data_IF_749430849467
#
_entry.id   IF_749430849467
#
_cell.length_a   1.000
_cell.length_b   1.000
_cell.length_c   1.000
_cell.angle_alpha   90.00
_cell.angle_beta   90.00
_cell.angle_gamma   90.00
#
_symmetry.space_group_name_H-M   'P 1'
#
loop_
_entity.id
_entity.type
_entity.pdbx_description
1 polymer ?
#
# COMPACT_ATOMS: atom_id res chain seq x y z
N UNK A 1 -8.19 12.05 2.87
CA UNK A 1 -6.78 10.90 3.56
C UNK A 1 -6.15 12.57 3.91
N UNK A 2 -5.10 12.79 3.05
CA UNK A 2 -4.07 13.44 2.15
C UNK A 2 -4.08 14.74 3.33
N UNK A 3 -5.49 15.49 3.60
CA UNK A 3 -4.95 16.77 4.46
C UNK A 3 -4.97 16.13 6.03
N UNK A 4 -5.31 14.66 5.93
CA UNK A 4 -5.29 14.18 7.08
C UNK A 4 -3.73 14.20 7.77
N UNK A 5 -3.08 13.14 6.83
CA UNK A 5 -1.90 12.97 7.16
C UNK A 5 -0.71 14.32 6.82
N UNK A 6 -0.85 15.64 6.25
CA UNK A 6 -0.40 16.73 5.62
C UNK A 6 -0.58 17.30 7.62
N UNK A 7 -1.66 17.59 8.10
CA UNK A 7 -1.88 17.87 9.07
C UNK A 7 -1.40 17.33 10.34
N UNK A 8 -1.14 15.59 10.33
CA UNK A 8 -0.01 14.87 11.71
C UNK A 8 1.52 15.54 11.32
N UNK A 9 1.93 15.10 9.95
CA UNK A 9 3.28 15.48 9.49
C UNK A 9 3.50 17.24 10.14
N UNK A 10 2.59 18.26 10.05
CA UNK A 10 3.16 19.51 10.85
C UNK A 10 2.87 19.61 12.18
N UNK A 11 2.33 18.59 12.98
CA UNK A 11 1.99 18.72 14.12
C UNK A 11 0.58 19.68 14.30
N UNK A 12 -0.11 20.09 13.56
CA UNK A 12 -1.01 20.89 13.68
C UNK A 12 -2.27 21.46 13.19
N UNK A 13 -3.23 20.33 13.99
CA UNK A 13 -4.46 20.03 13.23
C UNK A 13 -5.54 21.28 12.71
N UNK A 14 -4.79 22.51 13.85
CA UNK A 14 -5.86 23.72 13.41
C UNK A 14 -5.29 25.64 12.84
N UNK A 15 -3.78 25.27 12.07
CA UNK A 15 -3.17 25.81 11.40
C UNK A 15 -4.23 26.51 10.42
N UNK A 16 -4.71 27.85 10.70
CA UNK A 16 -5.39 29.16 9.86
C UNK A 16 -3.94 29.38 9.25
N UNK A 17 -4.65 29.04 7.97
CA UNK A 17 -3.71 29.96 6.91
C UNK A 17 -4.15 30.76 6.25
N UNK A 18 -3.84 31.99 6.68
CA UNK A 18 -4.28 32.91 6.43
C UNK A 18 -3.36 33.56 4.47
N UNK A 19 -3.85 32.68 4.11
CA UNK A 19 -3.50 32.82 1.73
C UNK A 19 -3.89 33.59 1.50
N UNK A 20 -3.67 34.97 1.07
CA UNK A 20 -4.83 35.63 -0.16
C UNK A 20 -4.01 34.83 -1.57
N UNK A 21 -5.01 34.06 -2.13
CA UNK A 21 -4.75 33.50 -3.79
C UNK A 21 -5.50 34.77 -4.54
N UNK A 22 -4.86 35.70 -5.05
CA UNK A 22 -5.70 36.56 -6.18
C UNK A 22 -6.56 37.41 -5.21
N UNK A 23 -5.97 37.76 -4.48
CA UNK A 23 -7.19 38.73 -3.05
C UNK A 23 -8.01 38.35 -2.76
N UNK A 24 -8.42 36.73 -3.22
CA UNK A 24 -9.60 36.31 -2.08
C UNK A 24 -8.89 35.50 -0.72
N UNK A 25 -9.49 35.54 0.44
CA UNK A 25 -9.10 35.17 1.24
C UNK A 25 -9.23 33.46 1.42
N UNK A 26 -7.94 32.49 1.37
CA UNK A 26 -8.64 31.24 1.59
C UNK A 26 -9.06 30.57 3.13
N UNK A 27 -10.14 30.51 3.34
CA UNK A 27 -10.69 29.92 4.56
C UNK A 27 -10.20 28.95 5.22
N UNK A 28 -9.41 28.20 4.25
CA UNK A 28 -8.98 26.90 5.08
C UNK A 28 -8.46 26.22 3.64
N UNK A 29 -6.80 25.50 4.16
CA UNK A 29 -6.07 24.66 3.46
C UNK A 29 -6.91 23.45 2.98
N UNK A 30 -7.53 23.35 3.88
CA UNK A 30 -8.38 21.97 3.63
C UNK A 30 -9.66 22.14 2.39
N UNK A 31 -10.01 22.93 2.40
CA UNK A 31 -11.36 23.56 1.63
C UNK A 31 -10.43 23.71 0.59
N UNK A 32 -9.15 24.43 0.47
CA UNK A 32 -8.53 24.69 -0.61
C UNK A 32 -8.11 23.83 -1.61
N UNK A 33 -7.34 22.64 -0.55
CA UNK A 33 -6.56 20.93 -1.05
C UNK A 33 -8.08 20.29 -1.72
N UNK A 34 -8.85 20.46 -1.25
CA UNK A 34 -10.56 19.38 -1.65
C UNK A 34 -10.52 19.68 -2.72
N UNK A 35 -10.48 21.49 -2.93
CA UNK A 35 -10.84 21.76 -4.29
C UNK A 35 -10.35 21.94 -5.85
N UNK A 36 -8.96 21.89 -5.25
CA UNK A 36 -7.92 21.82 -6.80
C UNK A 36 -7.19 20.58 -6.73
N UNK A 37 -7.79 19.26 -6.37
CA UNK A 37 -7.40 18.11 -6.57
C UNK A 37 -6.19 17.82 -5.79
N UNK A 38 -5.97 16.31 -6.01
CA UNK A 38 -4.76 15.91 -5.55
C UNK A 38 -3.49 15.18 -7.20
N UNK A 39 -2.83 15.67 -7.44
CA UNK A 39 -2.14 15.23 -8.40
C UNK A 39 -1.88 13.69 -8.11
N UNK A 40 -1.76 13.13 -9.56
CA UNK A 40 -1.08 11.54 -9.31
C UNK A 40 -0.05 11.33 -8.84
N UNK A 41 0.81 11.60 -9.33
CA UNK A 41 2.20 11.91 -8.66
C UNK A 41 2.09 11.78 -6.98
N UNK A 42 1.06 12.38 -6.23
CA UNK A 42 0.90 12.80 -4.97
C UNK A 42 -0.06 12.00 -4.31
N UNK A 43 -0.52 10.91 -5.15
CA UNK A 43 -2.00 9.96 -5.00
C UNK A 43 -1.25 8.69 -5.19
N UNK A 44 0.15 8.31 -5.87
CA UNK A 44 0.25 7.24 -6.13
C UNK A 44 1.85 6.90 -4.68
N UNK A 45 1.92 8.76 -4.48
CA UNK A 45 3.15 8.55 -3.32
C UNK A 45 2.43 8.33 -1.98
N UNK A 46 1.28 8.88 -1.62
CA UNK A 46 0.04 8.53 -0.98
C UNK A 46 0.38 6.55 -0.16
N UNK A 47 -0.22 6.59 -1.86
CA UNK A 47 -0.53 4.60 -1.75
C UNK A 47 0.76 4.15 -1.79
N UNK A 48 2.01 4.36 -1.89
CA UNK A 48 3.15 4.16 -2.05
C UNK A 48 3.52 3.95 -0.09
N UNK A 49 3.55 4.99 0.37
CA UNK A 49 3.50 5.01 2.14
C UNK A 49 2.73 3.69 3.02
N UNK A 50 0.99 3.65 2.47
CA UNK A 50 -0.26 2.98 2.60
C UNK A 50 0.82 1.45 2.71
N UNK A 51 0.85 1.16 1.41
CA UNK A 51 1.22 -0.42 1.04
C UNK A 51 2.85 -0.84 1.74
N UNK A 52 3.81 0.16 1.95
CA UNK A 52 4.72 0.11 2.98
C UNK A 52 4.39 -0.31 4.45
N UNK A 53 3.84 0.06 4.66
CA UNK A 53 2.78 0.10 5.96
C UNK A 53 2.54 -1.31 6.30
N UNK A 54 1.55 -1.82 5.25
CA UNK A 54 0.91 -2.91 4.95
C UNK A 54 1.52 -3.88 4.63
N UNK A 55 2.88 -3.64 3.63
CA UNK A 55 3.49 -4.89 3.56
C UNK A 55 4.75 -5.83 4.79
N UNK A 56 4.76 -4.74 5.36
CA UNK A 56 6.08 -4.18 6.55
C UNK A 56 5.18 -4.45 8.17
N UNK A 57 4.27 -4.91 8.00
CA UNK A 57 4.03 -5.52 9.51
C UNK A 57 3.04 -6.92 9.26
N UNK A 58 3.52 -7.51 10.16
CA UNK A 58 2.43 -9.27 10.65
C UNK A 58 1.68 -8.53 10.99
N UNK A 59 0.26 -9.73 10.64
CA UNK A 59 -1.06 -9.84 10.82
C UNK A 59 -0.95 -10.07 12.62
N UNK A 60 -2.05 -9.85 13.00
CA UNK A 60 -2.14 -10.82 14.21
C UNK A 60 -2.49 -12.60 13.78
N UNK A 61 -2.91 -12.51 13.17
CA UNK A 61 -3.54 -14.17 13.35
C UNK A 61 -2.32 -15.15 12.63
N UNK A 62 -0.72 -14.22 12.29
CA UNK A 62 0.62 -15.01 12.69
C UNK A 62 1.12 -15.34 14.11
N UNK A 63 0.73 -14.25 14.93
CA UNK A 63 1.15 -14.24 16.36
C UNK A 63 0.17 -15.00 17.23
N UNK A 64 -1.02 -14.43 17.13
CA UNK A 64 -2.20 -14.94 18.08
C UNK A 64 -3.33 -15.91 17.10
N UNK A 65 -3.67 -16.77 18.07
CA UNK A 65 -5.13 -17.78 17.72
C UNK A 65 -6.07 -16.79 17.71
N UNK A 66 -6.91 -16.77 16.62
CA UNK A 66 -7.88 -16.24 16.02
C UNK A 66 -9.46 -16.92 15.73
N UNK A 67 -8.93 -18.70 16.01
CA UNK A 67 -9.82 -19.09 15.71
C UNK A 67 -11.55 -18.70 16.47
N UNK A 68 -12.62 -18.90 15.85
CA UNK A 68 -13.98 -18.25 15.90
C UNK A 68 -13.77 -16.53 16.15
N UNK A 69 -13.04 -15.68 16.09
CA UNK A 69 -12.77 -14.77 15.77
C UNK A 69 -13.08 -14.04 14.60
N UNK A 70 -13.96 -14.10 13.50
CA UNK A 70 -13.72 -14.23 12.26
C UNK A 70 -14.36 -12.24 11.76
N UNK A 71 -14.36 -11.61 12.72
CA UNK A 71 -15.25 -10.51 12.58
C UNK A 71 -13.56 -9.55 12.87
N UNK A 72 -12.67 -10.10 14.14
CA UNK A 72 -11.91 -9.34 14.37
C UNK A 72 -10.43 -9.59 13.11
N UNK A 73 -10.47 -10.86 12.50
CA UNK A 73 -9.89 -11.71 11.64
C UNK A 73 -9.84 -10.45 10.32
N UNK A 74 -10.98 -10.48 9.88
CA UNK A 74 -10.85 -9.43 8.94
C UNK A 74 -11.16 -7.58 9.20
N UNK A 75 -10.90 -7.33 10.89
CA UNK A 75 -10.90 -6.16 10.64
C UNK A 75 -9.72 -5.50 10.41
N UNK A 76 -9.51 -3.74 10.65
CA UNK A 76 -8.19 -3.45 10.84
C UNK A 76 -6.84 -4.08 12.09
N UNK A 77 -7.45 -4.89 12.92
CA UNK A 77 -7.14 -5.61 14.33
C UNK A 77 -5.96 -6.30 13.73
N UNK A 78 -6.19 -7.31 12.65
CA UNK A 78 -5.17 -7.99 11.56
C UNK A 78 -4.98 -7.27 10.13
N UNK A 79 -4.43 -5.93 10.49
CA UNK A 79 -3.94 -5.35 9.20
C UNK A 79 -2.40 -5.68 9.41
N UNK A 80 -1.87 -6.25 7.97
CA UNK A 80 -0.53 -6.50 7.65
C UNK A 80 -0.47 -8.18 6.51
N UNK A 81 0.92 -8.84 6.43
CA UNK A 81 0.78 -9.72 5.38
C UNK A 81 0.91 -10.97 6.83
N UNK A 82 0.85 -12.26 6.42
CA UNK A 82 1.23 -13.51 7.25
C UNK A 82 2.71 -13.25 7.46
N UNK A 83 3.21 -14.13 8.89
CA UNK A 83 4.39 -14.41 8.88
C UNK A 83 5.41 -14.82 7.83
N UNK A 84 6.19 -14.70 7.06
CA UNK A 84 6.81 -15.19 5.96
C UNK A 84 8.06 -15.41 6.50
N UNK A 85 9.07 -15.01 7.21
CA UNK A 85 9.99 -15.64 8.20
C UNK A 85 9.84 -17.26 8.17
N UNK A 86 10.96 -17.81 7.98
CA UNK A 86 11.35 -19.03 7.67
C UNK A 86 10.43 -20.14 6.56
N UNK A 87 9.80 -19.08 5.64
CA UNK A 87 9.67 -19.93 4.68
C UNK A 87 9.98 -20.13 3.72
N UNK A 88 10.30 -21.85 3.05
CA UNK A 88 11.16 -22.67 2.43
C UNK A 88 10.86 -21.58 0.89
N UNK A 89 12.00 -21.64 0.21
CA UNK A 89 11.62 -21.36 -1.51
C UNK A 89 11.55 -22.63 -1.92
N UNK A 90 10.29 -23.29 -1.46
CA UNK A 90 9.71 -24.12 -1.53
C UNK A 90 8.75 -23.68 -3.51
N UNK A 91 7.97 -23.81 -4.24
CA UNK A 91 7.34 -23.08 -5.61
C UNK A 91 6.25 -22.71 -4.82
N UNK A 92 5.11 -24.00 -3.92
CA UNK A 92 3.87 -23.82 -3.32
C UNK A 92 3.79 -22.44 -2.77
N UNK A 93 4.73 -22.27 -1.18
CA UNK A 93 5.25 -21.43 -0.56
C UNK A 93 5.37 -20.26 -0.98
N UNK A 94 6.02 -20.09 -2.36
CA UNK A 94 6.11 -18.96 -3.05
C UNK A 94 5.04 -18.28 -3.42
N UNK A 95 4.16 -19.06 -4.09
CA UNK A 95 3.08 -18.78 -4.47
C UNK A 95 1.68 -18.79 -3.20
N UNK A 96 1.49 -19.11 -1.77
CA UNK A 96 0.98 -18.83 -1.22
C UNK A 96 1.18 -16.62 -0.87
N UNK A 97 2.41 -16.65 -1.02
CA UNK A 97 3.36 -15.19 -0.72
C UNK A 97 2.58 -14.48 -1.73
N UNK A 98 2.34 -14.71 -2.51
CA UNK A 98 1.81 -14.12 -3.83
C UNK A 98 0.25 -13.84 -3.92
N UNK A 99 -0.54 -14.93 -3.18
CA UNK A 99 -1.88 -15.08 -2.88
C UNK A 99 -2.65 -14.22 -1.68
N UNK A 100 -1.84 -14.54 -0.55
CA UNK A 100 -1.53 -13.66 0.53
C UNK A 100 -1.53 -11.98 0.16
N UNK A 101 -0.39 -11.61 -0.40
CA UNK A 101 -0.01 -10.48 -0.84
C UNK A 101 -1.46 -9.65 -1.34
N UNK A 102 -1.81 -10.39 -2.41
CA UNK A 102 -2.98 -10.07 -3.50
C UNK A 102 -3.92 -9.76 -2.41
N UNK A 103 -4.33 -10.91 -1.68
CA UNK A 103 -5.80 -10.88 -0.97
C UNK A 103 -5.32 -9.79 0.56
N UNK A 104 -4.55 -9.46 1.07
CA UNK A 104 -4.06 -8.03 1.94
C UNK A 104 -4.37 -6.59 1.01
N UNK A 105 -3.42 -6.73 -0.12
CA UNK A 105 -4.09 -5.64 -0.73
C UNK A 105 -5.54 -5.39 -1.02
N UNK A 106 -6.10 -6.11 -1.83
CA UNK A 106 -7.94 -5.91 -1.81
C UNK A 106 -8.76 -5.73 -0.54
N UNK A 107 -7.91 -6.31 0.68
CA UNK A 107 -8.75 -6.34 1.98
C UNK A 107 -8.53 -5.36 2.55
N UNK A 108 -7.64 -4.65 2.82
CA UNK A 108 -6.73 -3.23 3.61
C UNK A 108 -6.70 -2.18 2.64
N UNK A 109 -6.54 -2.08 1.34
CA UNK A 109 -6.42 -1.08 0.16
C UNK A 109 -7.77 -0.78 -0.23
N UNK A 110 -9.00 -0.10 -0.06
CA UNK A 110 -10.28 -0.52 -0.84
C UNK A 110 -10.17 0.77 -2.43
N UNK A 111 -8.83 1.70 -2.31
CA UNK A 111 -8.63 2.26 -3.33
C UNK A 111 -8.72 1.40 -5.06
N UNK A 112 -8.11 0.17 -4.61
CA UNK A 112 -7.37 -0.68 -5.70
C UNK A 112 -8.80 -1.29 -6.30
N UNK A 113 -8.24 -1.94 -7.27
CA UNK A 113 -10.24 -2.54 -8.17
C UNK A 113 -9.68 -3.58 -7.87
N UNK A 114 -9.96 -4.71 -7.54
CA UNK A 114 -10.29 -6.35 -7.63
C UNK A 114 -10.12 -6.79 -8.63
N UNK A 115 -10.78 -6.52 -9.67
CA UNK A 115 -10.78 -7.02 -11.16
C UNK A 115 -9.64 -6.42 -11.84
N UNK A 116 -9.02 -5.14 -11.74
CA UNK A 116 -7.87 -4.81 -12.45
C UNK A 116 -6.47 -5.34 -11.85
N UNK A 117 -6.62 -5.51 -10.49
CA UNK A 117 -5.29 -5.93 -9.42
C UNK A 117 -4.52 -7.31 -10.19
N UNK A 118 -3.68 -7.36 -10.47
CA UNK A 118 -2.64 -8.43 -10.91
C UNK A 118 -1.36 -8.73 -10.17
N UNK A 119 -1.28 -9.71 -9.56
CA UNK A 119 0.10 -10.04 -8.62
C UNK A 119 1.11 -11.03 -9.60
N UNK A 120 1.75 -10.93 -10.09
CA UNK A 120 2.30 -12.34 -10.91
C UNK A 120 4.34 -12.29 -9.98
N UNK A 121 4.00 -13.69 -9.81
CA UNK A 121 5.57 -13.79 -9.01
C UNK A 121 6.79 -13.37 -10.63
N UNK A 122 7.70 -12.66 -10.22
CA UNK A 122 8.72 -12.33 -11.58
C UNK A 122 9.98 -13.68 -11.24
N UNK A 123 9.87 -14.21 -12.58
CA UNK A 123 11.03 -15.51 -12.76
C UNK A 123 12.47 -15.37 -12.34
N UNK A 124 12.73 -14.01 -11.94
CA UNK A 124 14.01 -13.86 -11.87
C UNK A 124 14.19 -13.79 -10.12
N UNK A 125 14.69 -15.02 -10.03
CA UNK A 125 15.16 -15.30 -9.16
C UNK A 125 16.36 -14.68 -8.18
N UNK A 126 16.72 -13.76 -7.31
CA UNK A 126 18.08 -14.03 -6.59
C UNK A 126 17.94 -15.32 -5.75
N UNK A 127 19.40 -16.10 -6.15
CA UNK A 127 19.14 -17.12 -5.64
C UNK A 127 20.46 -16.74 -4.53
N UNK A 128 21.14 -15.70 -4.42
CA UNK A 128 22.66 -15.41 -3.68
C UNK A 128 21.84 -14.48 -2.34
N UNK A 129 20.41 -13.90 -2.71
CA UNK A 129 20.09 -12.72 -1.88
C UNK A 129 18.91 -13.30 -0.98
N UNK A 130 18.69 -14.62 -1.59
CA UNK A 130 17.23 -15.45 -1.01
C UNK A 130 15.58 -14.50 -1.23
N UNK A 131 15.62 -13.49 -2.54
CA UNK A 131 15.21 -12.45 -2.88
C UNK A 131 13.94 -13.37 -3.44
N UNK A 132 12.65 -13.02 -3.24
CA UNK A 132 11.58 -13.29 -4.54
C UNK A 132 10.74 -12.02 -4.62
N UNK A 133 10.45 -11.63 -5.87
CA UNK A 133 10.04 -10.69 -6.37
C UNK A 133 8.41 -10.89 -7.11
N UNK A 134 7.89 -10.15 -6.66
CA UNK A 134 6.12 -10.24 -7.10
C UNK A 134 6.11 -8.44 -7.96
N UNK A 135 5.46 -8.52 -9.32
CA UNK A 135 4.99 -7.82 -10.80
C UNK A 135 3.57 -6.95 -9.67
N UNK A 136 3.53 -6.38 -8.86
CA UNK A 136 2.04 -6.20 -9.14
C UNK A 136 1.64 -4.71 -10.03
N UNK A 137 0.31 -4.90 -10.74
CA UNK A 137 -0.35 -4.50 -11.75
C UNK A 137 -1.60 -4.11 -11.35
N UNK A 138 -2.14 -2.51 -11.69
CA UNK A 138 -3.47 -2.86 -11.25
C UNK A 138 -3.99 -1.13 -11.47
N UNK A 139 -5.29 -0.49 -10.81
CA UNK A 139 -5.57 0.89 -11.21
C UNK A 139 -6.19 0.95 -9.77
N UNK A 140 -6.27 2.38 -9.47
CA UNK A 140 -6.37 2.61 -8.00
C UNK A 140 -7.30 3.48 -8.68
N UNK A 141 -9.01 3.63 -7.79
CA UNK A 141 -10.06 4.32 -8.07
C UNK A 141 -9.85 5.83 -7.80
N UNK A 142 -9.93 6.76 -8.97
CA UNK A 142 -9.97 8.54 -8.90
C UNK A 142 -10.75 8.85 -9.72
N UNK A 143 -11.32 10.32 -9.32
CA UNK A 143 -11.90 10.76 -10.11
C UNK A 143 -11.20 12.19 -10.72
N UNK A 144 -11.18 12.57 -11.75
CA UNK A 144 -11.63 11.99 -12.96
C UNK A 144 -12.05 10.58 -13.76
N UNK A 145 -10.38 10.07 -13.97
CA UNK A 145 -10.10 9.17 -14.29
C UNK A 145 -9.24 8.30 -12.94
N UNK A 146 -9.35 7.04 -13.88
CA UNK A 146 -8.41 5.62 -12.72
C UNK A 146 -6.94 6.12 -13.26
N UNK A 147 -6.24 5.45 -11.82
CA UNK A 147 -4.66 5.76 -11.97
C UNK A 147 -4.07 5.07 -12.44
N UNK A 148 -3.45 4.61 -13.03
CA UNK A 148 -2.82 2.80 -13.23
C UNK A 148 -1.79 2.74 -12.42
N UNK A 149 -1.26 1.53 -11.38
CA UNK A 149 -0.12 1.82 -10.81
C UNK A 149 0.56 0.20 -11.18
N UNK A 150 1.63 0.45 -10.89
CA UNK A 150 3.13 -0.51 -10.93
C UNK A 150 3.63 -0.62 -10.41
N UNK A 151 3.95 -1.84 -9.66
CA UNK A 151 5.18 -1.30 -8.53
C UNK A 151 5.56 -3.26 -8.56
N UNK A 152 7.03 -3.29 -7.89
CA UNK A 152 7.56 -4.80 -7.39
C UNK A 152 7.47 -4.47 -6.32
N UNK A 153 7.31 -5.62 -5.45
CA UNK A 153 7.13 -6.29 -4.22
C UNK A 153 8.60 -7.18 -4.07
N UNK A 154 9.46 -6.96 -3.75
CA UNK A 154 11.05 -7.96 -3.33
C UNK A 154 10.40 -8.26 -1.89
N UNK A 155 10.29 -9.34 -1.73
CA UNK A 155 10.20 -10.41 -0.17
C UNK A 155 11.57 -10.75 0.21
N UNK A 156 12.35 -10.48 1.30
CA UNK A 156 13.26 -11.10 1.76
C UNK A 156 13.16 -12.01 2.32
N UNK A 157 13.32 -13.41 2.47
CA UNK A 157 13.09 -14.68 2.98
C UNK A 157 13.40 -14.81 4.25
N UNK A 158 14.79 -14.34 4.59
CA UNK A 158 15.26 -14.85 5.64
C UNK A 158 14.61 -14.09 6.57
N UNK A 159 13.97 -12.53 6.18
CA UNK A 159 13.45 -11.66 7.44
C UNK A 159 12.49 -11.70 7.45
N UNK A 160 11.67 -12.09 6.21
CA UNK A 160 10.18 -11.51 6.09
C UNK A 160 10.06 -9.94 5.63
N UNK A 161 11.09 -9.44 5.75
CA UNK A 161 11.09 -7.89 5.46
C UNK A 161 10.40 -7.37 3.76
N UNK A 162 9.93 -6.98 2.90
CA UNK A 162 9.05 -6.13 2.06
C UNK A 162 9.91 -5.01 1.83
N UNK A 163 10.07 -4.89 0.32
CA UNK A 163 10.53 -3.71 -0.18
C UNK A 163 9.63 -3.16 -1.76
N UNK A 164 9.27 -2.44 -1.39
CA UNK A 164 8.49 -1.72 -2.81
C UNK A 164 9.15 -0.94 -3.58
N UNK A 165 9.43 -1.45 -4.79
CA UNK A 165 9.83 -0.75 -5.72
C UNK A 165 9.38 -0.07 -6.97
N UNK A 166 10.07 0.73 -7.58
CA UNK A 166 8.55 1.25 -8.29
C UNK A 166 9.66 0.75 -10.02
N UNK A 167 8.29 -0.29 -10.88
CA UNK A 167 9.08 -0.34 -12.38
C UNK A 167 9.26 0.63 -12.98
N UNK A 168 10.35 0.62 -13.34
CA UNK A 168 11.51 1.25 -14.34
C UNK A 168 10.56 1.74 -15.56
N UNK A 169 10.08 2.78 -15.71
CA UNK A 169 9.36 3.19 -16.93
C UNK A 169 9.94 2.98 -17.94
N UNK A 170 9.49 1.86 -18.81
CA UNK A 170 10.39 1.82 -20.26
C UNK A 170 9.73 2.95 -21.36
N UNK A 171 10.63 3.41 -21.63
CA UNK A 171 9.99 4.62 -22.85
C UNK A 171 10.40 4.01 -24.08
#
# INVERSE_FOLDING_TARGET
>A
MYAFREANRKGDARTRIDQRVEGERVLSERGALRRRGVGEAALKKDLAIDLMALVNTIDLDSAEDMDGLDFARKSVLNFGLPDVAHITSDELAVRDIGDNLKAALLHFEPRLYADALVVERDEVFDEVNQRIRFVVSGEMACTPFDVPIDFVAEVEVSSGKVQLMRLPVTT
#
